data_IF_226998389746
#
_entry.id   IF_226998389746
#
_cell.length_a   1.000
_cell.length_b   1.000
_cell.length_c   1.000
_cell.angle_alpha   90.00
_cell.angle_beta   90.00
_cell.angle_gamma   90.00
#
_symmetry.space_group_name_H-M   'P 1'
#
loop_
_entity.id
_entity.type
_entity.pdbx_description
1 polymer ?
#
# COMPACT_ATOMS: atom_id res chain seq x y z
N UNK A 1 29.75 13.29 -0.02
CA UNK A 1 28.77 12.90 0.28
C UNK A 1 27.20 13.05 0.50
N UNK A 2 26.58 11.80 0.03
CA UNK A 2 24.76 12.65 -0.19
C UNK A 2 24.50 12.50 1.28
N UNK A 3 23.93 13.62 1.95
CA UNK A 3 23.61 14.25 2.66
C UNK A 3 22.01 12.99 3.21
N UNK A 4 21.65 12.49 4.45
CA UNK A 4 20.69 11.97 4.77
C UNK A 4 19.24 12.73 4.08
N UNK A 5 18.31 11.95 3.40
CA UNK A 5 16.86 12.71 2.79
C UNK A 5 15.66 11.58 3.93
N UNK A 6 15.01 12.49 4.48
CA UNK A 6 14.05 12.08 5.15
C UNK A 6 13.23 12.13 4.31
N UNK A 7 12.31 11.09 3.27
CA UNK A 7 11.34 11.25 2.83
C UNK A 7 10.03 11.08 3.08
N UNK A 8 9.74 11.29 4.76
CA UNK A 8 8.48 11.75 5.22
C UNK A 8 8.06 12.94 5.82
N UNK A 9 9.23 13.99 5.17
CA UNK A 9 8.94 15.45 5.51
C UNK A 9 8.38 15.72 5.24
N UNK A 10 7.75 15.49 4.19
CA UNK A 10 6.95 16.58 3.24
C UNK A 10 6.01 15.61 3.08
N UNK A 11 5.35 14.91 3.72
CA UNK A 11 4.30 14.11 3.50
C UNK A 11 2.96 13.96 4.42
N UNK A 12 1.90 13.91 4.22
CA UNK A 12 0.88 14.34 5.44
C UNK A 12 0.94 13.66 6.63
N UNK A 13 1.19 13.00 6.56
CA UNK A 13 1.50 12.01 7.82
C UNK A 13 2.63 10.72 8.00
N UNK A 14 3.26 10.23 9.15
CA UNK A 14 4.22 9.88 9.16
C UNK A 14 3.81 8.43 9.72
N UNK A 15 3.80 7.33 9.09
CA UNK A 15 3.59 5.73 8.64
C UNK A 15 4.89 4.65 9.07
N UNK A 16 6.09 5.58 8.96
CA UNK A 16 7.27 4.87 9.20
C UNK A 16 7.44 4.28 10.66
N UNK A 17 6.60 4.49 11.89
CA UNK A 17 7.01 3.69 12.61
C UNK A 17 6.01 3.05 12.77
N UNK A 18 5.72 2.09 13.72
CA UNK A 18 4.60 1.20 14.27
C UNK A 18 4.31 2.33 15.70
N UNK A 19 3.60 2.84 15.26
CA UNK A 19 2.56 3.68 16.74
C UNK A 19 1.32 3.95 15.13
N UNK A 20 0.24 4.10 16.05
CA UNK A 20 -1.13 4.62 15.62
C UNK A 20 -1.22 5.86 15.72
N UNK A 21 -1.63 6.52 14.13
CA UNK A 21 -1.60 8.44 14.27
C UNK A 21 -3.07 8.13 15.10
N UNK A 22 -3.63 9.27 15.34
CA UNK A 22 -4.80 9.79 15.77
C UNK A 22 -5.59 9.59 14.93
N UNK A 23 -7.07 9.05 15.85
CA UNK A 23 -8.32 8.82 15.29
C UNK A 23 -8.95 9.74 14.23
N UNK A 24 -8.73 10.53 14.32
CA UNK A 24 -9.14 12.11 13.38
C UNK A 24 -8.52 12.24 11.85
N UNK A 25 -7.11 12.06 12.42
CA UNK A 25 -5.89 12.01 11.04
C UNK A 25 -6.77 10.36 10.44
N UNK A 26 -6.93 8.76 10.96
CA UNK A 26 -7.09 8.06 10.40
C UNK A 26 -8.41 7.70 9.85
N UNK A 27 -9.50 8.65 9.95
CA UNK A 27 -10.73 9.03 9.61
C UNK A 27 -10.49 9.56 8.25
N UNK A 28 -9.43 10.49 8.07
CA UNK A 28 -9.04 11.51 7.05
C UNK A 28 -8.54 10.62 6.18
N UNK A 29 -7.50 9.77 6.35
CA UNK A 29 -6.83 9.32 4.90
C UNK A 29 -7.83 7.91 4.37
N UNK A 30 -9.34 7.66 5.46
CA UNK A 30 -9.41 6.69 4.74
C UNK A 30 -10.34 7.57 3.60
N UNK A 31 -11.47 8.66 4.23
CA UNK A 31 -11.71 9.18 3.42
C UNK A 31 -11.21 10.21 2.02
N UNK A 32 -9.83 10.54 2.32
CA UNK A 32 -9.21 10.55 1.10
C UNK A 32 -8.67 9.54 0.37
N UNK A 33 -8.50 8.34 0.66
CA UNK A 33 -8.60 7.01 -0.13
C UNK A 33 -10.00 6.97 -1.34
N UNK A 34 -10.98 6.93 -0.61
CA UNK A 34 -12.20 6.75 -1.25
C UNK A 34 -12.14 7.84 -2.53
N UNK A 35 -11.64 8.88 -2.02
CA UNK A 35 -11.99 10.62 -3.26
C UNK A 35 -10.87 9.95 -4.01
N UNK A 36 -10.05 9.31 -3.82
CA UNK A 36 -8.27 9.53 -4.84
C UNK A 36 -8.98 8.40 -5.75
N UNK A 37 -9.72 7.28 -5.44
CA UNK A 37 -9.88 6.01 -6.35
C UNK A 37 -11.23 6.64 -7.30
N UNK A 38 -12.14 7.42 -6.58
CA UNK A 38 -12.80 7.79 -7.46
C UNK A 38 -12.72 8.97 -8.85
N UNK A 39 -11.39 8.77 -8.77
CA UNK A 39 -10.70 9.56 -9.66
C UNK A 39 -10.43 8.94 -10.96
N UNK A 40 -10.31 7.42 -10.41
CA UNK A 40 -9.20 6.65 -11.46
C UNK A 40 -10.38 6.76 -12.54
N UNK A 41 -9.43 7.29 -14.23
CA UNK A 41 -10.17 6.73 -15.34
C UNK A 41 -10.26 5.24 -15.87
N UNK A 42 -11.21 5.00 -16.87
CA UNK A 42 -11.26 3.22 -17.30
C UNK A 42 -9.94 3.42 -18.13
N UNK A 43 -9.13 3.98 -18.86
CA UNK A 43 -8.02 4.26 -19.87
C UNK A 43 -6.96 4.51 -19.00
N UNK A 44 -5.76 4.19 -18.87
CA UNK A 44 -4.51 4.69 -18.28
C UNK A 44 -4.28 5.88 -19.29
N UNK A 45 -4.34 7.19 -18.13
CA UNK A 45 -4.16 8.59 -18.84
C UNK A 45 -2.64 8.20 -19.79
N UNK A 46 -2.68 9.13 -20.77
CA UNK A 46 -0.67 9.08 -21.53
C UNK A 46 -0.31 10.52 -20.67
N UNK A 47 1.06 10.32 -20.56
CA UNK A 47 1.54 11.58 -20.36
C UNK A 47 1.92 12.59 -21.59
N UNK A 48 1.25 13.66 -20.71
CA UNK A 48 1.36 15.17 -21.51
C UNK A 48 1.61 16.19 -20.89
N UNK A 49 1.96 17.30 -21.94
CA UNK A 49 2.57 18.79 -20.99
C UNK A 49 1.30 19.14 -19.61
N UNK A 50 0.14 18.30 -19.81
CA UNK A 50 -0.86 18.40 -18.60
C UNK A 50 -0.77 17.35 -17.66
N UNK A 51 -0.03 16.13 -18.01
CA UNK A 51 0.34 15.15 -17.16
C UNK A 51 1.32 14.51 -17.06
N UNK A 52 2.29 15.29 -15.94
CA UNK A 52 3.73 14.83 -16.26
C UNK A 52 3.79 14.29 -15.14
N UNK A 53 5.67 13.48 -15.14
CA UNK A 53 5.50 12.90 -14.05
C UNK A 53 6.01 13.55 -12.57
N UNK A 54 5.97 14.64 -12.93
CA UNK A 54 6.68 15.22 -11.31
C UNK A 54 4.79 15.87 -10.72
N UNK A 55 3.85 15.95 -11.71
CA UNK A 55 2.74 15.79 -11.27
C UNK A 55 1.91 14.61 -10.78
N UNK A 56 2.41 13.19 -11.05
CA UNK A 56 2.52 11.69 -10.85
C UNK A 56 2.83 11.74 -9.43
N UNK A 57 4.14 12.39 -9.78
CA UNK A 57 4.97 11.27 -8.40
C UNK A 57 4.32 12.57 -7.01
N UNK A 58 3.93 13.78 -7.08
CA UNK A 58 2.97 14.82 -6.15
C UNK A 58 1.97 13.55 -5.78
N UNK A 59 1.08 13.23 -6.70
CA UNK A 59 0.07 12.59 -6.59
C UNK A 59 -0.18 11.37 -5.72
N UNK A 60 1.34 10.61 -6.13
CA UNK A 60 1.82 9.44 -5.49
C UNK A 60 2.08 9.62 -4.19
N UNK A 61 2.65 11.04 -3.79
CA UNK A 61 3.00 11.14 -2.34
C UNK A 61 1.39 11.65 -1.72
N UNK A 62 0.71 11.91 -2.23
CA UNK A 62 -0.74 12.44 -1.37
C UNK A 62 -1.41 11.25 -1.27
N UNK A 63 -1.69 9.98 -2.09
CA UNK A 63 -1.85 8.64 -2.11
C UNK A 63 -1.28 7.87 -0.61
N UNK A 64 0.11 8.03 -0.65
CA UNK A 64 1.09 7.35 0.24
C UNK A 64 0.27 6.90 2.10
N UNK A 65 0.19 8.10 2.20
CA UNK A 65 -0.82 8.32 3.85
C UNK A 65 -2.25 7.30 3.50
N UNK A 66 -2.55 7.60 2.34
CA UNK A 66 -3.74 6.78 2.12
C UNK A 66 -4.12 5.14 2.15
N UNK A 67 -3.14 4.77 0.88
CA UNK A 67 -2.75 3.14 1.47
C UNK A 67 -1.87 2.79 2.53
N UNK A 68 -1.40 3.23 3.16
CA UNK A 68 -0.71 3.30 4.53
C UNK A 68 -1.49 2.78 5.53
N UNK A 69 -3.00 3.80 5.58
CA UNK A 69 -3.88 3.53 6.84
C UNK A 69 -4.94 2.34 6.07
N UNK A 70 -5.35 2.35 5.07
CA UNK A 70 -6.29 1.25 4.65
C UNK A 70 -5.49 0.05 4.29
N UNK A 71 -4.49 -0.02 4.79
CA UNK A 71 -3.76 -1.62 4.80
C UNK A 71 -3.74 -2.05 6.89
N UNK A 72 -3.26 -0.55 7.55
CA UNK A 72 -3.50 -0.88 8.74
C UNK A 72 -4.72 -1.31 9.42
N UNK A 73 -6.21 -0.85 8.44
CA UNK A 73 -7.09 -0.94 9.19
C UNK A 73 -7.99 -2.13 7.92
N UNK A 74 -7.07 -3.36 7.24
CA UNK A 74 -7.63 -4.09 6.47
C UNK A 74 -8.64 -3.63 5.36
N UNK A 75 -8.56 -2.56 4.86
CA UNK A 75 -9.57 -2.18 3.97
C UNK A 75 -9.55 -2.65 2.59
N UNK A 76 -9.71 -4.14 2.31
CA UNK A 76 -8.82 -5.16 1.14
C UNK A 76 -9.88 -4.08 -0.04
N UNK A 77 -10.90 -3.56 0.09
CA UNK A 77 -12.02 -2.99 -0.91
C UNK A 77 -11.63 -1.61 -1.18
N UNK A 78 -10.59 -0.93 -0.52
CA UNK A 78 -9.50 0.32 -0.78
C UNK A 78 -8.91 -0.13 -1.67
N UNK A 79 -7.91 -1.03 -1.26
CA UNK A 79 -6.80 -1.96 -1.46
C UNK A 79 -7.00 -1.84 -3.14
N UNK A 80 -7.71 -3.00 -3.32
CA UNK A 80 -8.08 -3.65 -4.30
C UNK A 80 -8.41 -2.57 -5.39
N UNK A 81 -9.03 -1.75 -5.08
CA UNK A 81 -9.94 -0.75 -6.07
C UNK A 81 -8.36 0.92 -6.03
N UNK A 82 -7.24 0.60 -5.67
CA UNK A 82 -6.25 1.19 -5.90
C UNK A 82 -5.67 0.86 -7.31
N UNK A 83 -5.89 -0.70 -7.71
CA UNK A 83 -5.18 -1.55 -8.93
C UNK A 83 -6.13 -1.12 -10.32
N UNK A 84 -4.90 -0.87 -11.53
CA UNK A 84 -5.46 -0.56 -12.68
C UNK A 84 -5.91 -1.79 -13.13
N UNK A 85 -7.12 -1.91 -14.34
CA UNK A 85 -7.59 -3.27 -14.33
C UNK A 85 -6.32 -4.16 -14.70
N UNK A 86 -5.86 -3.34 -15.54
CA UNK A 86 -4.76 -4.56 -16.47
C UNK A 86 -3.65 -4.91 -15.12
N UNK A 87 -3.89 -4.41 -13.79
CA UNK A 87 -2.62 -5.03 -13.09
C UNK A 87 -1.31 -5.94 -13.79
N UNK A 88 -0.43 -5.56 -13.69
CA UNK A 88 0.61 -6.70 -13.67
C UNK A 88 1.38 -6.68 -12.40
N UNK A 89 1.20 -8.01 -11.45
CA UNK A 89 1.47 -8.32 -10.26
C UNK A 89 2.59 -9.26 -10.33
N UNK A 90 3.91 -8.78 -9.97
CA UNK A 90 4.67 -10.10 -9.56
C UNK A 90 5.52 -10.26 -8.11
N UNK A 91 5.12 -11.73 -8.17
CA UNK A 91 5.50 -11.72 -6.43
C UNK A 91 6.53 -13.42 -6.51
N UNK A 92 6.83 -13.22 -5.17
CA UNK A 92 7.96 -15.25 -4.80
C UNK A 92 6.74 -16.59 -5.41
N UNK A 93 5.26 -16.07 -5.28
CA UNK A 93 4.64 -17.46 -6.01
C UNK A 93 4.54 -17.33 -7.80
N UNK A 94 5.23 -16.07 -8.57
CA UNK A 94 4.84 -15.60 -9.99
C UNK A 94 4.21 -15.13 -10.03
N UNK A 95 3.66 -14.85 -11.11
CA UNK A 95 2.90 -13.65 -11.71
C UNK A 95 1.37 -13.99 -11.55
N UNK A 96 1.20 -13.33 -11.54
CA UNK A 96 -0.86 -12.18 -11.24
C UNK A 96 -1.05 -11.16 -12.37
N UNK A 97 -2.44 -11.40 -12.94
CA UNK A 97 -2.54 -10.75 -14.27
C UNK A 97 -4.43 -10.22 -14.20
N UNK A 98 -4.21 -9.04 -14.22
CA UNK A 98 -6.00 -8.28 -13.74
C UNK A 98 -6.23 -8.08 -12.16
N UNK A 99 -7.55 -7.86 -12.23
CA UNK A 99 -8.06 -7.69 -10.95
C UNK A 99 -7.95 -9.18 -9.75
N UNK A 100 -8.32 -10.42 -10.76
CA UNK A 100 -8.82 -11.54 -10.04
C UNK A 100 -7.87 -12.33 -9.79
N UNK A 101 -6.86 -12.59 -10.09
CA UNK A 101 -5.83 -13.39 -10.83
C UNK A 101 -5.26 -13.59 -8.82
N UNK A 102 -5.10 -12.99 -8.40
CA UNK A 102 -4.26 -12.29 -6.85
C UNK A 102 -5.32 -12.64 -5.51
N UNK A 103 -6.20 -11.97 -6.24
CA UNK A 103 -7.49 -11.88 -4.87
C UNK A 103 -7.51 -12.95 -3.78
N UNK A 104 -7.48 -14.25 -3.84
CA UNK A 104 -7.44 -15.44 -3.33
C UNK A 104 -6.41 -15.15 -2.70
N UNK A 105 -5.18 -14.78 -2.81
CA UNK A 105 -3.40 -14.49 -1.89
C UNK A 105 -3.77 -13.71 -0.85
N UNK A 106 -4.06 -12.45 -1.89
CA UNK A 106 -3.64 -10.96 -1.09
C UNK A 106 -4.83 -11.18 0.54
N UNK A 107 -5.79 -11.76 0.63
CA UNK A 107 -6.76 -11.76 1.80
C UNK A 107 -6.03 -12.25 2.58
N UNK A 108 -5.28 -13.38 2.66
CA UNK A 108 -4.61 -14.18 3.74
C UNK A 108 -3.53 -13.23 3.84
N UNK A 109 -3.15 -12.68 3.25
CA UNK A 109 -1.43 -11.59 3.48
C UNK A 109 -1.85 -10.61 4.05
N UNK A 110 -3.05 -9.59 3.73
CA UNK A 110 -4.02 -8.67 4.38
C UNK A 110 -4.24 -9.04 5.76
N UNK A 111 -5.13 -10.26 6.01
CA UNK A 111 -5.56 -10.90 7.23
C UNK A 111 -4.18 -10.97 8.08
N UNK A 112 -3.26 -11.60 7.48
CA UNK A 112 -1.79 -11.42 8.54
C UNK A 112 -1.31 -10.55 8.91
N UNK A 113 -1.40 -9.75 7.99
CA UNK A 113 -0.44 -8.38 8.29
C UNK A 113 -0.75 -6.92 9.52
N UNK A 114 -2.46 -7.09 9.11
CA UNK A 114 -3.16 -6.03 9.61
C UNK A 114 -3.86 -6.99 10.67
N UNK A 115 -3.84 -8.30 11.50
CA UNK A 115 -4.44 -8.90 12.46
C UNK A 115 -4.44 -7.95 13.87
N UNK A 116 -5.46 -8.22 14.77
CA UNK A 116 -5.64 -7.41 15.76
C UNK A 116 -4.42 -7.65 17.01
N UNK A 117 -3.83 -6.88 17.15
CA UNK A 117 -2.63 -6.83 18.01
C UNK A 117 -1.23 -6.35 17.40
N UNK A 118 -1.71 -6.78 15.89
CA UNK A 118 -0.58 -5.84 14.75
C UNK A 118 -0.87 -4.99 14.59
N UNK A 119 0.58 -4.02 13.97
CA UNK A 119 0.76 -2.66 13.46
C UNK A 119 1.83 -3.29 12.68
N UNK A 120 1.41 -2.14 11.25
CA UNK A 120 1.96 -2.39 10.09
C UNK A 120 2.93 -0.93 10.01
N UNK A 121 4.31 -0.47 9.80
CA UNK A 121 4.81 0.65 9.79
C UNK A 121 5.64 0.56 8.45
N UNK A 122 6.10 1.38 7.93
CA UNK A 122 6.83 1.60 6.11
C UNK A 122 8.18 2.53 6.50
N UNK A 123 9.28 1.86 7.13
CA UNK A 123 10.42 2.72 7.34
C UNK A 123 11.01 3.17 6.17
N UNK A 124 11.05 2.86 5.21
CA UNK A 124 11.64 3.01 3.76
C UNK A 124 10.33 3.41 2.70
N UNK A 125 10.21 4.40 2.63
CA UNK A 125 9.54 5.40 1.31
C UNK A 125 10.32 6.11 0.35
N UNK A 126 10.25 5.75 -1.25
CA UNK A 126 10.68 6.55 -2.05
C UNK A 126 9.93 6.91 -3.25
N UNK A 127 9.88 7.54 -3.95
CA UNK A 127 8.91 8.56 -5.01
C UNK A 127 10.07 8.90 -6.10
N UNK A 128 9.86 8.42 -7.27
CA UNK A 128 10.09 8.67 -8.37
C UNK A 128 9.14 9.02 -9.68
N UNK A 129 8.73 10.29 -10.12
CA UNK A 129 7.71 10.05 -11.17
C UNK A 129 6.44 8.65 -10.74
N UNK A 130 6.36 7.98 -11.56
CA UNK A 130 5.42 6.98 -11.18
C UNK A 130 5.67 5.54 -10.28
N UNK A 131 7.27 5.60 -10.04
CA UNK A 131 7.74 4.81 -8.99
C UNK A 131 7.37 5.00 -7.64
N UNK A 132 6.64 4.11 -6.84
CA UNK A 132 7.11 4.44 -5.42
C UNK A 132 7.14 3.53 -4.56
N UNK A 133 8.79 2.98 -4.41
CA UNK A 133 9.23 1.94 -3.64
C UNK A 133 9.09 1.90 -2.17
N UNK A 134 9.15 0.79 -1.69
CA UNK A 134 9.11 0.82 -0.12
C UNK A 134 9.44 -0.51 0.61
N UNK A 135 9.35 -0.15 1.81
CA UNK A 135 9.85 -1.82 2.50
C UNK A 135 8.99 -1.40 4.10
N UNK A 136 8.75 -2.37 4.11
CA UNK A 136 7.53 -2.65 5.74
C UNK A 136 7.74 -3.99 6.77
N UNK A 137 7.53 -3.63 7.46
CA UNK A 137 6.53 -4.39 8.29
C UNK A 137 6.10 -4.56 9.18
N UNK A 138 5.30 -5.63 10.06
CA UNK A 138 4.53 -5.84 10.63
C UNK A 138 4.86 -6.30 12.01
N UNK A 139 4.38 -5.56 13.27
CA UNK A 139 5.20 -5.74 14.52
C UNK A 139 4.33 -6.16 15.24
N UNK A 140 3.97 -7.28 16.14
CA UNK A 140 3.39 -7.51 17.54
C UNK A 140 3.26 -6.43 18.46
N UNK A 141 2.37 -5.85 19.33
CA UNK A 141 2.34 -5.07 19.81
C UNK A 141 2.73 -5.62 21.39
N UNK A 142 2.19 -6.70 21.54
CA UNK A 142 2.77 -7.40 22.67
C UNK A 142 3.95 -7.81 23.01
N UNK A 143 4.92 -8.33 21.91
CA UNK A 143 5.82 -8.84 22.26
C UNK A 143 7.26 -8.02 21.39
N UNK A 144 7.17 -6.98 20.60
CA UNK A 144 7.18 -6.01 19.41
C UNK A 144 8.47 -6.92 18.99
N UNK A 145 8.14 -8.31 18.14
CA UNK A 145 8.78 -9.21 17.13
C UNK A 145 7.91 -8.81 15.92
N UNK A 146 8.84 -8.53 15.08
CA UNK A 146 8.81 -8.35 13.69
C UNK A 146 7.98 -9.74 13.16
N UNK A 147 6.53 -9.71 12.72
CA UNK A 147 5.83 -10.94 12.13
C UNK A 147 5.88 -11.24 10.93
N UNK A 148 6.04 -9.85 9.60
CA UNK A 148 5.98 -10.12 8.92
C UNK A 148 7.06 -9.02 8.13
N UNK A 149 7.57 -9.30 6.60
CA UNK A 149 8.32 -8.14 6.65
C UNK A 149 8.01 -8.19 4.39
N UNK A 150 8.34 -7.28 4.01
CA UNK A 150 8.50 -7.10 2.93
C UNK A 150 9.12 -5.94 2.16
N UNK A 151 9.40 -5.75 0.79
CA UNK A 151 9.85 -5.09 -0.08
C UNK A 151 9.20 -4.81 -1.31
N UNK A 152 8.30 -3.26 -1.81
CA UNK A 152 7.57 -3.40 -2.68
C UNK A 152 8.03 -2.62 -3.59
N UNK A 153 7.29 -2.66 -5.20
CA UNK A 153 7.80 -1.37 -5.83
C UNK A 153 6.47 -1.32 -6.90
N UNK A 154 6.06 -0.24 -6.50
CA UNK A 154 4.25 0.51 -7.26
C UNK A 154 5.12 1.31 -8.63
N UNK A 155 4.45 0.81 -9.98
CA UNK A 155 4.16 1.73 -10.75
C UNK A 155 2.92 2.46 -10.96
N UNK A 156 2.72 3.13 -10.63
CA UNK A 156 1.10 4.08 -9.99
C UNK A 156 1.12 5.44 -10.98
N UNK A 157 0.36 5.43 -11.47
CA UNK A 157 0.02 6.65 -12.83
C UNK A 157 -1.03 7.72 -11.81
N UNK A 158 -0.79 8.20 -10.90
CA UNK A 158 -1.09 8.81 -10.21
C UNK A 158 -2.55 8.63 -9.96
N UNK A 159 -3.27 9.37 -9.36
CA UNK A 159 -4.81 9.29 -8.96
C UNK A 159 -5.92 8.93 -10.30
N UNK A 160 -5.55 8.88 -10.94
CA UNK A 160 -5.92 9.30 -12.86
C UNK A 160 -6.02 7.59 -13.29
N UNK A 161 -4.73 6.89 -12.97
CA UNK A 161 -4.74 5.40 -13.16
C UNK A 161 -4.14 5.22 -12.56
N UNK A 162 -4.18 4.82 -11.28
CA UNK A 162 -3.73 3.90 -10.07
C UNK A 162 -2.41 2.80 -10.84
N UNK A 163 -2.62 1.82 -9.78
CA UNK A 163 -1.33 0.65 -9.83
C UNK A 163 -1.34 -0.13 -11.39
N UNK A 164 -0.62 -0.23 -11.96
CA UNK A 164 -0.61 -0.99 -13.09
C UNK A 164 0.80 -2.03 -13.34
N UNK A 165 1.33 -1.59 -12.67
CA UNK A 165 2.37 -2.82 -11.90
C UNK A 165 2.55 -2.96 -10.42
N UNK A 166 2.74 -4.11 -9.95
CA UNK A 166 3.06 -4.21 -8.63
C UNK A 166 4.40 -5.26 -8.68
N UNK A 167 5.58 -4.86 -7.75
CA UNK A 167 6.62 -6.04 -7.42
C UNK A 167 6.71 -6.47 -6.16
N UNK A 168 6.49 -7.63 -5.09
CA UNK A 168 6.39 -7.29 -4.09
C UNK A 168 7.34 -9.35 -3.73
N UNK A 169 8.34 -8.28 -2.70
CA UNK A 169 9.08 -9.73 -2.08
C UNK A 169 8.62 -9.75 -0.66
N UNK A 170 7.87 -10.82 0.17
CA UNK A 170 7.51 -10.23 1.06
C UNK A 170 8.05 -11.80 2.03
N UNK A 171 8.08 -11.39 3.75
CA UNK A 171 8.48 -12.76 4.26
C UNK A 171 7.53 -13.24 5.47
N UNK A 172 7.37 -13.86 6.03
CA UNK A 172 6.22 -14.52 7.15
C UNK A 172 7.02 -15.40 8.26
N UNK A 173 7.50 -15.02 9.34
CA UNK A 173 8.24 -15.97 9.91
C UNK A 173 7.82 -16.59 11.24
N UNK A 174 6.14 -16.85 10.87
CA UNK A 174 5.88 -17.90 11.69
C UNK A 174 4.12 -18.06 11.24
N UNK A 175 3.30 -17.44 10.90
CA UNK A 175 1.94 -17.51 10.29
C UNK A 175 2.38 -17.90 8.67
N UNK A 176 2.03 -18.49 8.07
CA UNK A 176 2.02 -18.56 5.96
C UNK A 176 0.49 -18.32 5.74
N UNK A 177 -0.31 -19.02 6.75
CA UNK A 177 -2.17 -19.03 5.80
C UNK A 177 -2.32 -18.30 7.42
N UNK A 178 -3.81 -17.21 6.91
CA UNK A 178 -4.54 -16.46 7.88
C UNK A 178 -5.63 -17.75 8.63
N UNK A 179 -6.24 -18.00 9.65
CA UNK A 179 -7.05 -18.37 9.97
C UNK A 179 -8.68 -17.95 10.12
N UNK A 180 -9.64 -18.95 9.30
CA UNK A 180 -10.52 -18.16 9.21
C UNK A 180 -11.32 -16.73 9.38
N UNK A 181 -11.14 -17.04 10.91
CA UNK A 181 -11.35 -16.09 11.83
C UNK A 181 -11.23 -14.52 11.61
N UNK A 182 -9.81 -14.37 11.01
CA UNK A 182 -8.81 -13.68 10.59
C UNK A 182 -9.63 -12.70 9.05
N UNK A 183 -9.90 -13.74 8.61
CA UNK A 183 -9.96 -13.50 7.23
C UNK A 183 -11.87 -12.86 6.84
N UNK A 184 -12.72 -13.34 7.77
CA UNK A 184 -13.84 -12.04 8.05
C UNK A 184 -13.61 -10.80 8.70
N UNK A 185 -12.13 -10.33 8.87
CA UNK A 185 -11.97 -9.21 9.42
C UNK A 185 -11.77 -8.45 8.37
N UNK A 186 -11.16 -8.76 7.40
CA UNK A 186 -10.52 -8.28 5.62
C UNK A 186 -12.17 -7.59 5.22
N UNK A 187 -12.06 -6.20 5.03
CA UNK A 187 -13.56 -5.76 3.97
C UNK A 187 -12.91 -6.31 2.51
N UNK A 188 -13.44 -6.80 1.69
CA UNK A 188 -13.58 -6.96 0.34
C UNK A 188 -14.62 -6.26 -0.45
#
# INVERSE_FOLDING_TARGET
MKKRTNYYKDLAVDYSRAIPVAADVATEMIALAEKIIAMKEATLPDLSPDYTLEQIEKENKEWWPTHCEALRQGRGDILTAEYYKDLVYLCQDGQYFGLEEQKEREQHWWALISQPGVIMCWPIVMFSGEHTFFEWKSVDLETNETIAKGNVTWVRRGHRGGCYLKTEQLTFYRDVFAPDSLLKLITT
#
